data_IF_996786507433
#
_entry.id   IF_996786507433
#
_cell.length_a   1.000
_cell.length_b   1.000
_cell.length_c   1.000
_cell.angle_alpha   90.00
_cell.angle_beta   90.00
_cell.angle_gamma   90.00
#
_symmetry.space_group_name_H-M   'P 1'
#
loop_
_entity.id
_entity.type
_entity.pdbx_description
1 polymer ?
#
# COMPACT_ATOMS: atom_id res chain seq x y z
N UNK A 1 32.20 -5.82 51.84
CA UNK A 1 31.28 -7.01 50.47
C UNK A 1 30.51 -5.96 50.05
N UNK A 2 31.06 -5.62 48.58
CA UNK A 2 30.32 -4.80 47.79
C UNK A 2 28.52 -5.13 47.75
N UNK A 3 27.65 -4.88 48.28
CA UNK A 3 26.53 -5.29 48.15
C UNK A 3 25.57 -4.44 46.67
N UNK A 4 25.92 -5.35 45.98
CA UNK A 4 25.13 -5.09 44.63
C UNK A 4 23.67 -4.79 45.17
N UNK A 5 22.53 -3.72 44.48
CA UNK A 5 21.52 -3.51 44.96
C UNK A 5 20.99 -3.37 43.29
N UNK A 6 19.70 -3.41 43.25
CA UNK A 6 18.80 -3.50 42.04
C UNK A 6 17.43 -3.22 42.21
N UNK A 7 17.07 -2.48 41.76
CA UNK A 7 15.42 -2.02 41.43
C UNK A 7 14.82 -2.10 40.47
N UNK A 8 13.52 -3.17 40.18
CA UNK A 8 12.92 -2.67 38.94
C UNK A 8 11.30 -2.89 39.25
N UNK A 9 10.93 -1.64 38.63
CA UNK A 9 9.43 -1.19 38.61
C UNK A 9 8.70 -1.41 37.27
N UNK A 10 7.50 -1.82 37.63
CA UNK A 10 6.78 -2.21 36.48
C UNK A 10 5.04 -1.15 36.63
N UNK A 11 4.98 -0.68 35.19
CA UNK A 11 3.76 0.01 35.24
C UNK A 11 2.77 0.05 34.54
N UNK A 12 1.50 -0.33 33.75
CA UNK A 12 0.87 -0.11 33.17
C UNK A 12 0.74 1.66 32.31
N UNK A 13 1.14 1.74 31.41
CA UNK A 13 0.57 3.71 30.66
C UNK A 13 -0.26 3.85 30.13
N UNK A 14 -0.82 5.08 30.53
CA UNK A 14 -1.61 4.95 28.64
C UNK A 14 -1.05 5.99 27.70
N UNK A 15 -1.31 6.53 26.76
CA UNK A 15 -0.60 7.56 25.78
C UNK A 15 -1.51 8.38 25.91
N UNK A 16 -0.91 9.51 25.98
CA UNK A 16 -2.15 10.80 26.80
C UNK A 16 -2.61 11.69 24.80
N UNK A 17 -2.04 10.47 24.05
CA UNK A 17 -2.47 11.21 22.41
C UNK A 17 -3.41 10.37 21.89
N UNK A 18 -3.26 9.07 21.67
CA UNK A 18 -3.80 7.91 21.13
C UNK A 18 -4.62 6.80 22.03
N UNK A 19 -4.10 7.02 23.68
CA UNK A 19 -5.07 6.32 24.34
C UNK A 19 -4.62 4.59 24.41
N UNK A 20 -2.92 4.34 23.73
CA UNK A 20 -2.66 3.61 23.73
C UNK A 20 -1.95 2.57 24.92
N UNK A 21 -2.32 1.82 25.31
CA UNK A 21 -1.69 0.93 26.92
C UNK A 21 -0.25 0.50 26.29
N UNK A 22 0.38 0.65 26.92
CA UNK A 22 1.57 0.52 27.17
C UNK A 22 2.55 -0.25 28.98
N UNK A 23 3.11 -1.55 28.59
CA UNK A 23 3.40 -1.79 29.80
C UNK A 23 4.64 -1.34 29.97
N UNK A 24 5.68 -0.18 31.11
CA UNK A 24 6.95 0.07 30.93
C UNK A 24 7.55 -0.61 32.16
N UNK A 25 8.86 -1.41 32.06
CA UNK A 25 9.96 -1.64 33.03
C UNK A 25 10.72 -0.62 33.09
N UNK A 26 10.90 -0.06 34.62
CA UNK A 26 12.21 0.70 34.75
C UNK A 26 12.95 0.03 35.82
N UNK A 27 14.53 -0.39 35.21
CA UNK A 27 15.07 -1.36 35.94
C UNK A 27 16.42 -0.19 36.11
N UNK A 28 17.23 0.21 37.60
CA UNK A 28 18.21 0.43 37.99
C UNK A 28 19.04 -0.07 38.63
N UNK A 29 20.66 -0.07 38.65
CA UNK A 29 21.09 -1.08 39.53
C UNK A 29 22.68 0.27 40.24
N UNK A 30 22.87 -0.48 41.57
CA UNK A 30 23.97 0.59 41.99
C UNK A 30 25.40 0.71 41.15
N UNK A 31 25.61 0.63 40.36
CA UNK A 31 26.62 0.51 39.05
C UNK A 31 26.10 1.21 37.97
N UNK A 32 24.81 1.73 37.97
CA UNK A 32 24.50 2.20 37.13
C UNK A 32 24.32 4.08 37.45
N UNK A 33 26.10 4.58 37.82
CA UNK A 33 26.33 5.61 38.49
C UNK A 33 26.59 6.56 37.26
N UNK A 34 26.15 7.63 37.32
CA UNK A 34 27.44 8.68 36.21
C UNK A 34 27.06 9.99 37.43
N UNK A 35 28.42 10.93 36.32
CA UNK A 35 28.56 12.15 37.39
C UNK A 35 27.80 12.85 36.30
N UNK A 36 27.18 13.96 37.09
CA UNK A 36 26.73 15.37 36.13
C UNK A 36 27.37 16.10 35.84
N UNK A 37 27.53 17.36 34.87
CA UNK A 37 28.15 18.37 34.31
C UNK A 37 28.68 19.44 35.91
N UNK A 38 27.95 19.25 37.00
CA UNK A 38 29.15 19.90 37.96
C UNK A 38 29.42 18.82 39.15
N UNK A 39 29.67 17.37 39.01
CA UNK A 39 30.14 16.53 39.62
C UNK A 39 29.27 16.21 40.61
N UNK A 40 28.23 16.31 40.48
CA UNK A 40 26.84 15.49 41.52
C UNK A 40 26.56 14.40 40.99
N UNK A 41 26.22 13.02 41.60
CA UNK A 41 26.00 12.13 41.53
C UNK A 41 24.31 11.37 40.98
N UNK A 42 24.12 11.29 39.77
CA UNK A 42 23.47 10.66 39.14
C UNK A 42 23.29 9.45 39.06
N UNK A 43 22.36 8.94 39.62
CA UNK A 43 21.28 7.22 39.44
C UNK A 43 20.88 7.29 37.88
N UNK A 44 21.30 6.56 37.14
CA UNK A 44 20.71 5.58 36.13
C UNK A 44 19.72 4.98 36.07
N UNK A 45 18.95 4.64 35.13
CA UNK A 45 17.66 3.64 34.72
C UNK A 45 17.66 3.32 33.57
N UNK A 46 17.31 2.31 33.47
CA UNK A 46 16.92 2.11 31.92
C UNK A 46 15.54 1.67 31.72
N UNK A 47 14.73 2.15 30.83
CA UNK A 47 13.36 2.14 30.29
C UNK A 47 13.25 1.39 29.02
N UNK A 48 12.27 0.28 29.82
CA UNK A 48 11.81 -0.99 28.41
C UNK A 48 9.99 -0.55 28.57
N UNK A 49 9.70 -0.28 26.88
CA UNK A 49 8.18 -0.12 26.90
C UNK A 49 7.66 -1.50 25.98
N UNK A 50 6.75 -1.92 26.55
CA UNK A 50 6.10 -3.30 26.03
C UNK A 50 4.73 -2.75 25.22
N UNK A 51 4.14 -3.46 24.46
CA UNK A 51 5.06 -3.99 23.08
C UNK A 51 6.02 -3.38 22.67
N UNK A 52 7.06 -3.84 22.19
CA UNK A 52 7.65 -2.70 21.56
C UNK A 52 7.89 -2.26 20.19
N UNK A 53 7.99 -1.10 19.99
CA UNK A 53 7.22 -0.16 18.46
C UNK A 53 9.18 0.29 18.56
N UNK A 54 8.41 0.93 17.39
CA UNK A 54 9.78 1.33 16.27
C UNK A 54 9.76 2.83 16.63
N UNK A 55 10.95 3.43 17.52
CA UNK A 55 10.98 4.18 17.84
C UNK A 55 11.17 5.35 16.43
N UNK A 56 10.25 7.05 16.27
CA UNK A 56 10.34 7.42 14.98
C UNK A 56 9.90 6.81 13.74
N UNK A 57 9.65 5.47 13.76
CA UNK A 57 9.24 5.12 12.50
C UNK A 57 7.93 5.19 12.92
N UNK A 58 6.90 4.81 11.45
CA UNK A 58 5.51 4.94 10.63
C UNK A 58 5.49 3.42 9.87
N UNK A 59 4.48 2.84 10.77
CA UNK A 59 3.98 1.56 9.98
C UNK A 59 2.99 2.15 8.98
N UNK A 60 3.00 0.72 7.65
CA UNK A 60 2.58 1.03 6.88
C UNK A 60 1.03 1.04 7.63
N UNK A 61 -0.09 1.76 6.96
CA UNK A 61 -1.63 2.13 7.30
C UNK A 61 -2.55 0.76 6.45
N UNK A 62 -3.30 -0.09 6.80
CA UNK A 62 -3.99 -0.13 5.22
C UNK A 62 -3.43 -1.26 5.00
N UNK A 63 -2.45 -2.11 5.39
CA UNK A 63 -2.16 -3.25 5.45
C UNK A 63 -2.99 -4.38 4.40
N UNK A 64 -4.61 -4.46 4.81
CA UNK A 64 -5.11 -5.82 4.27
C UNK A 64 -5.75 -5.15 2.70
N UNK A 65 -4.80 -4.41 1.97
CA UNK A 65 -4.86 -3.76 0.65
C UNK A 65 -3.88 -4.97 0.34
N UNK A 66 -2.57 -5.56 0.88
CA UNK A 66 -1.36 -5.88 0.64
C UNK A 66 -1.80 -7.35 0.57
N UNK A 67 -1.26 -7.81 -1.20
CA UNK A 67 -1.22 -9.23 -1.27
C UNK A 67 -0.75 -10.13 -0.21
N UNK A 68 -1.83 -11.23 -0.12
CA UNK A 68 -0.98 -11.76 1.06
C UNK A 68 0.33 -12.30 1.72
N UNK A 69 1.28 -12.49 1.05
CA UNK A 69 3.00 -13.18 0.83
C UNK A 69 3.23 -11.96 1.21
N UNK A 70 3.04 -10.97 0.49
CA UNK A 70 4.01 -9.52 0.76
C UNK A 70 3.40 -9.04 2.46
N UNK A 71 1.90 -9.11 2.50
CA UNK A 71 1.49 -8.50 3.87
C UNK A 71 2.37 -9.94 5.10
N UNK A 72 2.29 -10.92 4.90
CA UNK A 72 3.29 -11.67 5.58
C UNK A 72 4.79 -11.03 5.85
N UNK A 73 5.36 -10.94 5.21
CA UNK A 73 6.83 -10.32 5.03
C UNK A 73 6.90 -9.08 5.28
N UNK A 74 6.16 -8.32 5.10
CA UNK A 74 6.20 -6.86 5.78
C UNK A 74 5.41 -6.93 7.44
N UNK A 75 4.76 -7.44 8.12
CA UNK A 75 4.73 -8.14 9.49
C UNK A 75 5.39 -8.42 10.19
N UNK A 76 6.42 -9.55 9.35
CA UNK A 76 7.35 -10.35 9.88
C UNK A 76 8.20 -9.54 9.95
N UNK A 77 8.82 -8.61 8.99
CA UNK A 77 9.52 -7.37 8.92
C UNK A 77 9.71 -6.19 10.06
N UNK A 78 8.36 -5.89 10.50
CA UNK A 78 8.15 -4.91 11.39
C UNK A 78 8.49 -5.44 12.62
N UNK A 79 7.83 -6.44 12.88
CA UNK A 79 8.29 -7.13 14.17
C UNK A 79 9.54 -7.45 14.62
N UNK A 80 10.68 -7.81 13.82
CA UNK A 80 11.88 -8.01 13.43
C UNK A 80 12.50 -6.77 13.97
N UNK A 81 12.11 -5.48 13.15
CA UNK A 81 12.27 -4.11 13.77
C UNK A 81 12.11 -3.72 14.90
N UNK A 82 11.06 -4.12 15.46
CA UNK A 82 10.47 -3.46 17.00
C UNK A 82 11.48 -4.70 17.68
N UNK A 83 11.84 -5.87 17.48
CA UNK A 83 12.80 -6.21 18.46
C UNK A 83 14.15 -5.89 17.94
N UNK A 84 15.07 -5.03 17.51
CA UNK A 84 15.94 -4.55 17.44
C UNK A 84 16.57 -6.10 16.40
N UNK A 85 16.40 -6.86 15.30
CA UNK A 85 16.95 -7.30 14.91
C UNK A 85 17.12 -6.83 13.72
N UNK A 86 18.26 -6.16 13.76
CA UNK A 86 18.47 -5.34 12.25
C UNK A 86 19.07 -5.92 11.28
N UNK A 87 19.52 -6.83 11.08
CA UNK A 87 19.92 -7.49 10.18
C UNK A 87 18.88 -8.27 9.22
N UNK A 88 17.79 -9.15 9.83
CA UNK A 88 16.90 -9.69 9.66
C UNK A 88 15.38 -8.53 9.11
N UNK A 89 15.99 -7.40 9.75
CA UNK A 89 14.71 -6.23 9.15
C UNK A 89 15.60 -6.20 7.97
N UNK A 90 16.88 -5.27 7.45
CA UNK A 90 17.51 -5.40 6.17
C UNK A 90 17.06 -6.64 5.38
N UNK A 91 16.99 -7.93 5.81
CA UNK A 91 16.78 -8.83 4.77
C UNK A 91 15.03 -8.82 4.57
N UNK A 92 14.36 -8.58 5.70
CA UNK A 92 12.50 -7.94 5.28
C UNK A 92 12.72 -7.14 4.15
N UNK A 93 13.10 -5.99 4.49
CA UNK A 93 13.13 -5.27 3.59
C UNK A 93 13.33 -5.29 2.23
N UNK A 94 14.27 -6.35 1.78
CA UNK A 94 15.18 -6.70 0.28
C UNK A 94 13.71 -7.80 0.24
N UNK A 95 13.65 -9.11 0.63
CA UNK A 95 12.06 -9.72 0.59
C UNK A 95 10.54 -9.46 0.37
N UNK A 96 10.67 -7.87 0.71
CA UNK A 96 9.28 -7.08 0.12
C UNK A 96 9.79 -6.50 -1.31
N UNK A 97 10.69 -6.40 -1.54
CA UNK A 97 10.64 -5.82 -3.14
C UNK A 97 10.34 -6.78 -4.38
N UNK A 98 11.48 -8.30 -3.64
CA UNK A 98 11.44 -9.47 -4.48
C UNK A 98 10.04 -10.39 -4.81
N UNK A 99 9.14 -10.06 -3.45
CA UNK A 99 7.67 -10.22 -3.34
C UNK A 99 6.88 -9.10 -4.52
N UNK A 100 7.23 -7.71 -4.32
CA UNK A 100 6.28 -6.98 -4.71
C UNK A 100 6.63 -7.34 -6.50
N UNK A 101 8.23 -7.50 -7.10
CA UNK A 101 8.54 -8.35 -8.17
C UNK A 101 7.82 -9.57 -8.64
N UNK A 102 7.45 -10.11 -7.62
CA UNK A 102 6.75 -11.33 -8.09
C UNK A 102 5.80 -11.99 -8.47
N UNK A 103 5.02 -10.80 -7.27
CA UNK A 103 3.16 -10.30 -7.65
C UNK A 103 3.19 -9.52 -8.85
N UNK A 104 3.76 -8.71 -9.21
CA UNK A 104 3.83 -7.28 -10.81
C UNK A 104 4.19 -9.02 -11.66
N UNK A 105 4.39 -9.61 -11.30
CA UNK A 105 4.93 -10.96 -12.48
C UNK A 105 6.91 -10.47 -13.43
N UNK A 106 7.03 -9.42 -12.81
CA UNK A 106 8.64 -9.03 -12.92
C UNK A 106 10.01 -9.99 -12.54
N UNK A 107 10.18 -11.07 -14.02
CA UNK A 107 10.84 -11.97 -13.89
C UNK A 107 12.53 -11.48 -14.42
N UNK A 108 13.81 -11.86 -13.94
CA UNK A 108 14.92 -11.58 -14.42
C UNK A 108 16.03 -12.15 -13.27
N UNK A 109 17.21 -12.36 -13.59
CA UNK A 109 18.31 -12.90 -13.30
C UNK A 109 18.33 -12.45 -11.91
N UNK A 110 17.98 -11.57 -11.76
CA UNK A 110 18.87 -10.54 -10.60
C UNK A 110 17.85 -9.12 -9.73
N UNK A 111 18.11 -9.12 -8.37
CA UNK A 111 17.28 -7.97 -7.76
C UNK A 111 17.55 -6.62 -8.98
N UNK A 112 18.56 -6.08 -8.95
CA UNK A 112 18.69 -5.08 -10.00
C UNK A 112 18.20 -4.90 -10.79
N UNK A 113 17.84 -5.36 -12.28
CA UNK A 113 17.10 -5.73 -13.36
C UNK A 113 15.96 -6.59 -13.00
N UNK A 114 15.49 -6.76 -11.93
CA UNK A 114 14.11 -6.50 -11.32
C UNK A 114 13.63 -5.27 -11.11
N UNK A 115 13.99 -4.58 -10.64
CA UNK A 115 14.17 -2.83 -9.96
C UNK A 115 13.75 -2.17 -11.55
N UNK A 116 14.85 -2.42 -12.26
CA UNK A 116 15.00 -1.44 -13.11
C UNK A 116 13.80 -1.69 -14.26
N UNK A 117 12.89 -2.85 -14.39
CA UNK A 117 12.40 -3.35 -15.28
C UNK A 117 10.73 -2.93 -14.70
N UNK A 118 10.98 -2.39 -13.16
CA UNK A 118 9.75 -1.77 -13.08
C UNK A 118 9.47 -0.39 -12.73
N UNK A 119 10.45 0.25 -13.14
CA UNK A 119 11.15 1.61 -13.80
C UNK A 119 10.45 1.74 -15.25
N UNK A 120 11.15 0.92 -15.91
CA UNK A 120 10.59 0.61 -17.51
C UNK A 120 9.30 0.31 -18.17
N UNK A 121 8.81 -0.07 -17.25
CA UNK A 121 7.13 -0.50 -16.86
C UNK A 121 6.13 0.26 -16.04
N UNK A 122 6.84 1.97 -15.89
CA UNK A 122 6.15 2.37 -15.37
C UNK A 122 5.55 2.45 -14.07
N UNK A 123 5.62 1.00 -13.29
CA UNK A 123 5.47 0.94 -11.40
C UNK A 123 5.95 2.18 -10.70
N UNK A 124 7.33 2.89 -10.83
CA UNK A 124 8.07 3.36 -10.40
C UNK A 124 8.74 4.94 -10.98
N UNK A 125 9.32 5.83 -10.70
CA UNK A 125 10.18 6.67 -11.13
C UNK A 125 11.19 6.18 -11.43
N UNK A 126 11.94 7.22 -12.31
CA UNK A 126 13.69 6.79 -11.89
C UNK A 126 14.21 6.93 -10.37
N UNK A 127 13.67 7.86 -9.81
CA UNK A 127 13.78 8.32 -7.98
C UNK A 127 13.82 7.54 -7.54
N UNK A 128 12.44 6.42 -7.30
CA UNK A 128 12.17 5.44 -6.56
C UNK A 128 12.75 4.62 -6.76
N UNK A 129 13.26 4.07 -7.96
CA UNK A 129 14.20 2.96 -8.75
C UNK A 129 15.82 3.08 -7.85
N UNK A 130 16.12 4.33 -8.02
CA UNK A 130 17.59 4.57 -7.47
C UNK A 130 17.35 4.59 -5.81
N UNK A 131 16.46 4.43 -4.89
CA UNK A 131 16.02 4.62 -3.45
C UNK A 131 15.92 2.84 -3.16
N UNK A 132 15.39 1.98 -4.35
CA UNK A 132 15.02 0.74 -4.22
C UNK A 132 16.76 -0.07 -4.41
N UNK A 133 17.25 0.67 -5.06
CA UNK A 133 18.68 0.18 -5.26
C UNK A 133 19.86 0.09 -3.53
N UNK A 134 19.89 1.27 -2.80
CA UNK A 134 19.70 1.49 -1.56
C UNK A 134 19.46 0.16 -0.61
N UNK A 135 18.22 -0.43 -0.84
CA UNK A 135 17.33 -1.15 0.39
C UNK A 135 18.45 -2.62 -0.41
N UNK A 136 18.65 -2.43 -1.58
CA UNK A 136 19.31 -3.75 -2.47
C UNK A 136 20.40 -4.10 -1.99
N UNK A 137 21.18 -2.95 -1.96
CA UNK A 137 22.58 -3.00 -1.30
C UNK A 137 22.89 -3.05 0.07
N UNK A 138 21.91 -2.22 0.90
CA UNK A 138 21.92 -2.60 2.54
C UNK A 138 21.44 -3.81 2.75
N UNK A 139 20.58 -4.24 2.01
CA UNK A 139 20.32 -6.30 2.76
C UNK A 139 21.29 -7.00 1.90
N UNK A 140 21.60 -6.60 1.19
CA UNK A 140 22.83 -7.43 0.77
C UNK A 140 24.57 -7.57 1.70
N UNK A 141 25.15 -6.03 1.64
CA UNK A 141 25.86 -6.12 3.15
C UNK A 141 25.22 -6.88 4.33
N UNK A 142 23.79 -6.72 4.83
CA UNK A 142 23.97 -7.02 6.00
C UNK A 142 23.19 -8.40 6.01
N UNK A 143 23.01 -9.23 4.86
CA UNK A 143 22.66 -10.89 5.15
C UNK A 143 24.15 -11.56 4.38
N UNK A 144 25.31 -10.53 3.79
CA UNK A 144 26.31 -11.70 2.98
C UNK A 144 27.46 -11.24 3.81
N UNK A 145 27.37 -10.23 4.38
CA UNK A 145 28.58 -9.62 4.75
C UNK A 145 28.11 -9.41 6.27
N UNK A 146 27.14 -9.92 6.94
CA UNK A 146 26.89 -9.68 8.27
C UNK A 146 27.35 -8.63 8.80
N UNK A 147 27.03 -7.07 8.17
CA UNK A 147 27.22 -5.78 9.23
C UNK A 147 26.12 -5.18 9.31
N UNK A 148 26.02 -5.10 10.61
CA UNK A 148 24.88 -4.75 11.14
C UNK A 148 24.51 -3.41 10.80
N UNK A 149 23.06 -3.08 10.50
CA UNK A 149 22.90 -1.76 9.98
C UNK A 149 22.34 -0.84 10.96
N UNK A 150 22.52 0.56 10.97
CA UNK A 150 22.18 1.59 11.60
C UNK A 150 20.89 1.64 12.04
N UNK A 151 20.30 1.87 13.01
CA UNK A 151 18.61 1.67 13.47
C UNK A 151 18.25 2.94 12.57
N UNK A 152 18.40 3.96 12.56
CA UNK A 152 18.41 5.46 11.52
C UNK A 152 18.39 5.19 9.59
N UNK A 153 19.39 3.81 9.53
CA UNK A 153 19.65 3.51 7.73
C UNK A 153 18.11 2.87 7.59
N UNK A 154 17.72 1.89 8.47
CA UNK A 154 16.47 1.12 8.71
C UNK A 154 15.25 2.00 8.66
N UNK A 155 15.06 2.91 9.18
CA UNK A 155 14.15 4.23 9.38
C UNK A 155 13.81 5.19 7.97
N UNK A 156 14.97 5.11 7.45
CA UNK A 156 15.01 5.55 5.78
C UNK A 156 14.60 4.21 5.19
N UNK A 157 15.02 3.45 5.04
CA UNK A 157 14.37 2.28 3.97
C UNK A 157 12.82 1.58 4.57
N UNK A 158 12.25 1.80 5.92
CA UNK A 158 11.26 1.38 5.76
C UNK A 158 10.02 2.78 5.69
N UNK A 159 10.24 3.83 5.43
CA UNK A 159 9.74 4.91 4.57
C UNK A 159 9.90 4.55 3.05
N UNK A 160 10.85 4.24 2.61
CA UNK A 160 10.99 4.11 1.53
C UNK A 160 9.87 3.14 0.72
N UNK A 161 10.19 1.56 1.86
CA UNK A 161 9.33 0.59 1.49
C UNK A 161 7.91 0.46 1.35
N UNK A 162 7.30 1.84 3.20
CA UNK A 162 5.81 1.84 2.75
C UNK A 162 5.05 2.88 1.55
N UNK A 163 6.22 3.59 0.92
CA UNK A 163 5.94 4.55 -0.07
C UNK A 163 5.87 3.49 -0.99
N UNK A 164 6.79 2.71 -1.34
CA UNK A 164 6.46 1.81 -1.95
C UNK A 164 5.11 1.22 -2.23
N UNK A 165 4.72 0.38 -1.58
CA UNK A 165 3.48 -0.62 -1.22
C UNK A 165 2.46 0.42 -0.94
N UNK A 166 2.50 1.57 -0.23
CA UNK A 166 1.23 2.84 -0.43
C UNK A 166 1.01 2.96 -2.34
N UNK A 167 1.84 3.24 -3.22
CA UNK A 167 1.40 3.63 -4.36
C UNK A 167 1.17 2.94 -4.95
N UNK A 168 1.75 1.59 -4.82
CA UNK A 168 1.71 0.22 -5.70
C UNK A 168 -0.04 -0.97 -4.94
N UNK A 169 -0.20 -0.69 -4.04
CA UNK A 169 -1.39 -1.44 -3.75
C UNK A 169 -2.67 -0.42 -2.56
N UNK A 170 -2.37 0.74 -2.28
CA UNK A 170 -3.43 1.37 -1.13
C UNK A 170 -4.35 2.17 -1.55
N UNK A 171 -3.27 3.36 -2.22
CA UNK A 171 -3.40 4.58 -3.02
C UNK A 171 -4.72 4.15 -4.03
N UNK A 172 -4.53 2.85 -4.88
CA UNK A 172 -5.67 3.19 -5.88
C UNK A 172 -6.99 2.29 -5.26
N UNK A 173 -6.80 1.91 -4.59
CA UNK A 173 -7.92 0.84 -3.84
C UNK A 173 -8.71 2.17 -2.94
N UNK A 174 -7.94 3.20 -1.80
CA UNK A 174 -8.39 3.89 -0.84
C UNK A 174 -9.49 5.20 -2.24
N UNK A 175 -8.62 5.75 -3.17
CA UNK A 175 -9.32 6.28 -4.11
C UNK A 175 -10.54 5.29 -4.72
N UNK A 176 -10.21 4.57 -5.22
CA UNK A 176 -11.32 3.53 -5.77
C UNK A 176 -12.80 3.63 -4.96
N UNK A 177 -12.87 3.33 -3.61
CA UNK A 177 -13.47 3.34 -2.27
C UNK A 177 -14.02 5.16 -2.29
N UNK A 178 -13.51 6.12 -2.30
CA UNK A 178 -13.68 7.24 -2.02
C UNK A 178 -13.80 8.58 -2.80
N UNK A 179 -13.27 8.07 -3.88
CA UNK A 179 -12.79 9.21 -5.02
C UNK A 179 -12.93 9.06 -6.15
N UNK A 180 -13.44 9.60 -7.09
CA UNK A 180 -13.69 9.33 -9.14
C UNK A 180 -11.94 9.65 -9.23
N UNK A 181 -11.77 8.68 -10.29
CA UNK A 181 -10.61 8.81 -11.06
C UNK A 181 -10.97 8.87 -12.88
N UNK A 182 -9.87 9.08 -13.40
CA UNK A 182 -9.63 9.12 -14.40
C UNK A 182 -10.17 7.62 -15.46
N UNK A 183 -11.51 7.47 -16.05
CA UNK A 183 -11.45 6.51 -17.00
C UNK A 183 -10.72 6.47 -18.29
N UNK A 184 -9.71 5.46 -18.11
CA UNK A 184 -8.64 5.18 -19.57
C UNK A 184 -8.92 3.34 -19.64
N UNK A 185 -9.57 2.88 -18.93
CA UNK A 185 -9.86 1.18 -19.12
C UNK A 185 -11.63 1.25 -19.80
N UNK A 186 -11.95 -0.07 -20.68
CA UNK A 186 -13.15 -0.13 -21.16
C UNK A 186 -13.71 -1.29 -19.80
N UNK A 187 -13.42 -1.51 -19.16
CA UNK A 187 -14.25 -2.57 -17.97
C UNK A 187 -14.43 -1.22 -17.02
N UNK A 188 -13.82 -0.44 -16.77
CA UNK A 188 -13.81 0.35 -15.54
C UNK A 188 -15.17 1.53 -16.29
N UNK A 189 -15.06 1.97 -17.61
CA UNK A 189 -15.92 2.63 -18.50
C UNK A 189 -17.27 1.48 -18.27
N UNK A 190 -17.54 0.14 -18.69
CA UNK A 190 -18.48 -0.11 -18.94
C UNK A 190 -19.38 -0.30 -17.32
N UNK A 191 -18.04 -0.59 -15.97
CA UNK A 191 -18.97 -0.79 -14.48
C UNK A 191 -19.33 0.94 -14.14
N UNK A 192 -18.82 2.24 -15.03
CA UNK A 192 -19.16 3.10 -14.06
C UNK A 192 -21.04 2.99 -14.83
N UNK A 193 -21.12 2.34 -16.57
CA UNK A 193 -22.13 2.48 -16.95
C UNK A 193 -23.20 1.66 -16.28
N UNK A 194 -23.17 0.66 -15.92
CA UNK A 194 -23.81 0.27 -15.18
C UNK A 194 -24.24 0.48 -14.28
N UNK A 195 -23.67 1.12 -13.07
CA UNK A 195 -23.72 2.02 -12.15
C UNK A 195 -24.62 3.06 -12.25
N UNK A 196 -24.98 3.57 -13.20
CA UNK A 196 -25.69 4.23 -13.81
C UNK A 196 -26.76 4.40 -14.10
N UNK A 197 -27.53 2.86 -14.72
CA UNK A 197 -28.33 2.38 -15.13
C UNK A 197 -29.29 2.38 -13.90
N UNK A 198 -30.38 3.19 -13.79
CA UNK A 198 -31.33 3.11 -12.73
C UNK A 198 -32.53 2.46 -13.03
N UNK A 199 -33.20 1.73 -12.06
CA UNK A 199 -34.47 0.98 -12.33
C UNK A 199 -35.93 1.78 -13.33
N UNK A 200 -35.08 3.29 -13.63
CA UNK A 200 -36.41 4.22 -13.64
C UNK A 200 -36.05 4.32 -15.21
N UNK A 201 -34.95 3.97 -15.71
CA UNK A 201 -34.30 3.68 -17.42
C UNK A 201 -34.35 2.40 -18.22
N UNK A 202 -35.06 1.93 -17.19
CA UNK A 202 -35.61 0.31 -18.12
C UNK A 202 -36.83 0.22 -18.72
N UNK A 203 -36.55 0.20 -20.57
CA UNK A 203 -37.36 0.34 -21.72
C UNK A 203 -37.05 1.73 -22.17
N UNK A 204 -36.46 2.75 -21.99
CA UNK A 204 -36.09 4.05 -21.93
C UNK A 204 -35.22 3.90 -23.20
N UNK A 205 -35.13 5.04 -24.13
CA UNK A 205 -33.81 5.19 -25.08
C UNK A 205 -33.21 6.06 -24.81
N UNK A 206 -31.62 5.97 -24.63
CA UNK A 206 -31.01 7.57 -23.68
C UNK A 206 -29.55 6.93 -24.96
N UNK A 207 -29.39 8.74 -25.09
CA UNK A 207 -28.24 8.74 -25.58
C UNK A 207 -26.93 7.99 -24.73
N UNK A 208 -26.28 7.52 -25.10
CA UNK A 208 -25.06 7.60 -23.78
C UNK A 208 -24.18 8.61 -23.27
N UNK A 209 -24.54 10.11 -23.67
CA UNK A 209 -24.28 11.17 -22.69
C UNK A 209 -25.58 11.51 -21.56
N UNK A 210 -26.67 10.80 -22.00
CA UNK A 210 -27.63 10.85 -20.85
C UNK A 210 -26.98 9.73 -19.79
N UNK A 211 -27.38 8.28 -20.38
CA UNK A 211 -26.34 7.29 -19.34
C UNK A 211 -25.16 8.36 -18.37
N UNK A 212 -24.48 8.48 -18.92
CA UNK A 212 -23.41 8.82 -18.21
C UNK A 212 -23.58 10.07 -17.04
N UNK A 213 -24.22 10.96 -17.92
CA UNK A 213 -24.57 12.19 -16.67
C UNK A 213 -23.07 13.47 -16.69
N UNK A 214 -23.13 13.47 -15.19
CA UNK A 214 -21.86 14.24 -15.03
C UNK A 214 -20.70 13.35 -15.08
N UNK A 215 -21.02 12.22 -14.73
CA UNK A 215 -19.43 11.20 -14.65
C UNK A 215 -18.65 11.35 -16.15
N UNK A 216 -19.55 11.74 -16.95
CA UNK A 216 -18.53 11.97 -18.32
C UNK A 216 -17.25 12.45 -17.94
N UNK A 217 -17.32 13.27 -17.28
CA UNK A 217 -15.65 14.47 -17.39
C UNK A 217 -14.75 13.18 -16.53
N UNK A 218 -14.98 12.33 -16.17
CA UNK A 218 -14.08 11.21 -15.82
C UNK A 218 -13.30 10.69 -17.13
N UNK A 219 -13.89 10.89 -18.30
CA UNK A 219 -13.25 9.65 -19.52
C UNK A 219 -12.98 11.13 -20.53
N UNK A 220 -11.53 10.67 -21.11
CA UNK A 220 -10.88 11.77 -22.36
C UNK A 220 -11.79 11.43 -23.54
N UNK A 221 -12.13 12.80 -24.01
CA UNK A 221 -12.95 12.66 -25.44
C UNK A 221 -12.27 11.37 -26.44
N UNK A 222 -10.94 11.32 -26.64
CA UNK A 222 -10.49 10.58 -27.09
C UNK A 222 -10.58 9.04 -27.04
N UNK A 223 -10.84 8.50 -25.40
CA UNK A 223 -10.86 7.31 -24.51
C UNK A 223 -12.49 6.71 -25.08
N UNK A 224 -13.30 8.15 -24.71
CA UNK A 224 -14.85 7.97 -25.22
C UNK A 224 -15.58 7.61 -26.35
N UNK A 225 -15.14 7.94 -27.36
CA UNK A 225 -15.34 7.44 -28.52
C UNK A 225 -14.94 6.00 -28.79
N UNK A 226 -13.75 5.76 -28.30
CA UNK A 226 -12.74 4.10 -28.66
C UNK A 226 -13.88 3.48 -27.68
N UNK A 227 -14.13 4.25 -26.40
CA UNK A 227 -15.07 2.95 -25.70
C UNK A 227 -16.24 2.83 -26.12
N UNK A 228 -17.16 3.85 -26.41
CA UNK A 228 -18.46 3.74 -27.13
C UNK A 228 -18.25 2.68 -28.81
N UNK A 229 -16.99 3.15 -29.59
CA UNK A 229 -17.10 1.60 -30.53
C UNK A 229 -17.17 0.58 -30.17
N UNK A 230 -15.82 0.45 -29.07
CA UNK A 230 -16.05 -0.94 -28.56
C UNK A 230 -17.35 -1.61 -27.81
N UNK A 231 -18.50 -0.63 -27.04
CA UNK A 231 -19.60 -1.24 -26.59
C UNK A 231 -20.34 -1.50 -27.75
N UNK A 232 -20.43 -0.95 -28.52
CA UNK A 232 -21.49 -1.26 -29.96
C UNK A 232 -21.17 -2.92 -30.39
N UNK A 233 -19.55 -2.90 -30.41
CA UNK A 233 -18.68 -4.14 -30.79
C UNK A 233 -19.38 -5.46 -29.61
N UNK A 234 -19.14 -4.88 -28.71
CA UNK A 234 -19.67 -6.20 -27.40
C UNK A 234 -21.18 -5.95 -27.42
N UNK A 235 -22.20 -5.28 -27.40
CA UNK A 235 -23.34 -5.80 -28.16
C UNK A 235 -23.88 -6.41 -28.99
N UNK A 236 -23.95 -5.95 -30.36
CA UNK A 236 -23.87 -6.61 -31.65
C UNK A 236 -23.10 -7.73 -32.06
N UNK A 237 -22.18 -7.55 -31.60
CA UNK A 237 -21.01 -8.69 -32.53
C UNK A 237 -20.53 -9.81 -31.33
N UNK A 238 -20.08 -9.59 -29.98
CA UNK A 238 -19.87 -10.25 -29.07
C UNK A 238 -20.88 -10.99 -28.06
N UNK A 239 -21.74 -10.06 -27.95
CA UNK A 239 -23.18 -10.26 -27.32
C UNK A 239 -22.72 -10.76 -25.98
N UNK A 240 -21.58 -10.26 -25.49
CA UNK A 240 -21.55 -10.25 -23.73
C UNK A 240 -21.82 -9.15 -23.40
N UNK A 241 -22.44 -8.29 -23.80
CA UNK A 241 -24.20 -7.12 -23.21
C UNK A 241 -24.93 -7.36 -23.68
N UNK A 242 -25.88 -7.78 -22.37
CA UNK A 242 -27.21 -8.02 -22.39
C UNK A 242 -28.23 -7.03 -22.23
N UNK A 243 -27.67 -6.08 -21.01
CA UNK A 243 -28.66 -4.97 -20.54
C UNK A 243 -29.05 -3.75 -21.88
N UNK A 244 -28.12 -3.64 -22.58
CA UNK A 244 -28.48 -2.73 -23.22
C UNK A 244 -28.53 -3.17 -25.15
N UNK A 245 -29.56 -2.33 -25.54
CA UNK A 245 -29.26 -2.77 -26.92
C UNK A 245 -28.68 -1.27 -28.02
N UNK A 246 -28.77 -1.57 -29.56
CA UNK A 246 -28.27 0.02 -29.67
C UNK A 246 -29.19 -0.62 -30.73
N UNK A 247 -30.00 1.37 -30.75
CA UNK A 247 -31.01 1.56 -31.33
C UNK A 247 -30.54 2.72 -32.05
N UNK A 248 -31.01 3.11 -33.55
CA UNK A 248 -30.65 4.26 -34.26
C UNK A 248 -31.99 5.48 -34.53
N UNK A 249 -31.71 6.40 -34.05
CA UNK A 249 -32.60 7.44 -34.14
C UNK A 249 -31.75 8.44 -35.55
N UNK A 250 -31.45 8.28 -36.58
CA UNK A 250 -31.07 9.06 -38.11
C UNK A 250 -29.64 8.65 -37.74
N UNK A 251 -28.52 9.81 -37.72
CA UNK A 251 -27.05 9.64 -37.74
C UNK A 251 -27.11 9.48 -35.72
N UNK A 252 -27.91 9.53 -35.18
CA UNK A 252 -27.11 9.08 -33.95
C UNK A 252 -27.78 8.11 -33.27
N UNK A 253 -26.67 7.71 -32.42
CA UNK A 253 -26.59 6.16 -31.25
C UNK A 253 -27.21 6.69 -30.15
N UNK A 254 -28.47 5.50 -29.88
CA UNK A 254 -29.42 5.58 -28.89
C UNK A 254 -29.03 4.01 -28.11
N UNK A 255 -29.12 3.97 -26.95
CA UNK A 255 -28.94 3.21 -26.01
C UNK A 255 -30.26 2.58 -25.78
N UNK A 256 -31.05 1.25 -25.86
CA UNK A 256 -32.35 0.57 -25.39
C UNK A 256 -31.93 0.05 -24.26
N UNK A 257 -31.85 0.53 -23.18
CA UNK A 257 -31.98 -0.40 -21.80
C UNK A 257 -32.83 -1.23 -21.39
N UNK A 258 -32.40 -2.66 -21.65
CA UNK A 258 -33.18 -3.68 -21.74
C UNK A 258 -33.65 -4.12 -20.38
N UNK A 259 -33.22 -4.30 -19.64
CA UNK A 259 -32.70 -4.92 -18.28
C UNK A 259 -31.91 -4.12 -17.16
N UNK A 260 -32.42 -4.46 -15.85
CA UNK A 260 -30.93 -3.92 -15.39
C UNK A 260 -29.45 -5.19 -15.10
N UNK A 261 -28.26 -3.89 -15.33
CA UNK A 261 -27.32 -5.05 -15.32
C UNK A 261 -27.32 -5.67 -13.86
N UNK A 262 -27.21 -6.91 -13.89
CA UNK A 262 -27.18 -7.63 -12.64
C UNK A 262 -25.04 -7.70 -12.12
N UNK A 263 -25.47 -7.49 -10.78
CA UNK A 263 -24.02 -7.05 -10.04
C UNK A 263 -23.59 -9.17 -10.66
N UNK A 264 -22.22 -9.16 -11.07
CA UNK A 264 -21.64 -10.15 -10.73
C UNK A 264 -21.13 -10.56 -10.05
N UNK A 265 -20.96 -9.63 -8.74
CA UNK A 265 -20.15 -9.62 -7.48
C UNK A 265 -21.29 -9.22 -6.05
N UNK A 266 -22.27 -10.07 -6.20
CA UNK A 266 -22.54 -10.70 -4.97
C UNK A 266 -21.75 -12.02 -4.30
N UNK A 267 -20.53 -11.86 -3.65
CA UNK A 267 -20.10 -12.53 -2.79
C UNK A 267 -18.74 -12.08 -1.56
#
# INVERSE_FOLDING_TARGET
MDYFQWIDTYHVIECAGCENISFLNIYSDSEMIHYGDEGELEYGQTETLYPYFIEKGTELDSIYYLPGTIKNIYEETIKAFKAKAYILTAGGFRAIIEATCNDLKIRKDDLSKRIDLLHEKGFLSLNESKRLHSIRFLGNSALHEMEIPKQQQLLILLEIVNHLLENLYIHDKKIGDDLDTIIDKFEEFLTLTRNKISKDFVSKEMSLNEILGKSKILIKPADLKKFETKLIEEIEVTKSIDFLAVAKHGEKIIYKIEKMPVDAFDF
#
